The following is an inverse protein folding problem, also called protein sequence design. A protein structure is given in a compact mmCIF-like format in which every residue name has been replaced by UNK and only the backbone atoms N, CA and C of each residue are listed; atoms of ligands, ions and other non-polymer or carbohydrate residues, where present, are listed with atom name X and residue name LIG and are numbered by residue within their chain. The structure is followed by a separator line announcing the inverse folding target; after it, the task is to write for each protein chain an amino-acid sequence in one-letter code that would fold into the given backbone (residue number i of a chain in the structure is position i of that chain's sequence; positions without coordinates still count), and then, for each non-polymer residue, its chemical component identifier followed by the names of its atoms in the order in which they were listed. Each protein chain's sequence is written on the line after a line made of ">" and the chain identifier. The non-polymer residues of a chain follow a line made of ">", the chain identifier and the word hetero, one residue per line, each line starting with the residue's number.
data_IF_619700928945
#
_entry.id   IF_619700928945
#
_cell.length_a   1.000
_cell.length_b   1.000
_cell.length_c   1.000
_cell.angle_alpha   90.00
_cell.angle_beta   90.00
_cell.angle_gamma   90.00
#
_symmetry.space_group_name_H-M   'P 1'
#
loop_
_entity.id
_entity.type
_entity.pdbx_description
1 polymer ?
#
# COMPACT_ATOMS: atom_id res chain seq x y z
N UNK A 1 30.55 -12.03 -13.19
CA UNK A 1 29.66 -11.81 -13.80
C UNK A 1 29.26 -10.42 -12.42
N UNK A 2 29.26 -9.45 -12.69
CA UNK A 2 28.75 -8.46 -11.50
C UNK A 2 27.95 -7.89 -11.73
N UNK A 3 26.81 -8.01 -10.95
CA UNK A 3 25.35 -7.18 -10.52
C UNK A 3 25.70 -5.75 -11.08
N UNK A 4 24.77 -5.31 -11.96
CA UNK A 4 24.82 -3.88 -12.62
C UNK A 4 25.00 -2.74 -11.29
N UNK A 5 25.60 -1.96 -10.93
CA UNK A 5 26.03 -0.88 -10.06
C UNK A 5 24.36 -0.36 -9.80
N UNK A 6 23.70 -0.53 -9.05
CA UNK A 6 22.12 0.20 -8.88
C UNK A 6 22.64 1.62 -7.93
N UNK A 7 22.29 2.20 -8.97
CA UNK A 7 21.52 3.86 -8.69
C UNK A 7 20.54 4.19 -7.90
N UNK A 8 20.36 4.20 -6.66
CA UNK A 8 19.18 4.70 -5.97
C UNK A 8 18.80 6.06 -6.26
N UNK A 9 18.15 6.55 -6.44
CA UNK A 9 17.93 8.18 -6.68
C UNK A 9 17.33 8.45 -5.15
N UNK A 10 17.85 9.60 -4.70
CA UNK A 10 17.42 10.15 -3.64
C UNK A 10 17.12 11.36 -3.99
N UNK A 11 15.60 11.07 -4.24
CA UNK A 11 15.27 12.86 -4.70
C UNK A 11 14.29 13.69 -3.17
N UNK A 12 15.09 14.59 -2.32
CA UNK A 12 14.41 15.28 -1.23
C UNK A 12 13.81 16.54 -1.59
N UNK A 13 12.98 17.20 -1.12
CA UNK A 13 12.25 17.63 -2.02
C UNK A 13 11.29 17.76 -3.07
N UNK A 14 11.05 17.14 -3.65
CA UNK A 14 10.21 16.72 -4.94
C UNK A 14 9.12 16.55 -4.58
N UNK A 15 8.10 17.08 -5.14
CA UNK A 15 6.45 17.39 -5.65
C UNK A 15 6.14 16.14 -6.19
N UNK A 16 5.25 15.59 -6.11
CA UNK A 16 4.69 14.36 -6.50
C UNK A 16 3.17 14.66 -7.34
N UNK A 17 2.90 15.49 -8.32
CA UNK A 17 1.86 15.75 -8.83
C UNK A 17 1.13 14.98 -9.29
N UNK A 18 -0.49 15.40 -9.14
CA UNK A 18 -0.98 14.51 -9.63
C UNK A 18 -1.19 13.83 -10.65
N UNK A 19 -1.82 12.71 -11.14
CA UNK A 19 -1.44 11.65 -12.71
C UNK A 19 0.27 10.93 -12.51
N UNK A 20 1.05 11.73 -11.57
CA UNK A 20 2.50 11.25 -11.78
C UNK A 20 2.22 9.33 -11.42
N UNK A 21 2.74 8.71 -12.39
CA UNK A 21 2.88 7.58 -12.35
C UNK A 21 4.73 7.17 -11.60
N UNK A 22 4.39 6.00 -10.51
CA UNK A 22 5.58 5.53 -10.36
C UNK A 22 5.66 4.08 -10.91
N UNK A 23 7.10 3.17 -11.63
CA UNK A 23 6.90 2.34 -11.91
C UNK A 23 8.29 1.73 -11.32
N UNK A 24 8.48 0.65 -10.62
CA UNK A 24 9.53 -0.82 -10.50
C UNK A 24 9.34 -1.70 -11.49
N UNK A 25 10.88 -1.77 -11.58
CA UNK A 25 11.22 -3.35 -12.88
C UNK A 25 11.53 -4.70 -11.62
N UNK A 26 12.10 -5.54 -12.23
CA UNK A 26 12.08 -6.81 -12.04
C UNK A 26 12.52 -6.92 -10.55
N UNK A 27 13.99 -6.39 -9.65
CA UNK A 27 13.91 -6.22 -8.77
C UNK A 27 13.96 -5.10 -8.37
N UNK A 28 13.23 -4.14 -8.34
CA UNK A 28 13.30 -2.45 -8.08
C UNK A 28 12.50 -2.33 -6.57
N UNK A 29 12.70 -1.37 -6.17
CA UNK A 29 12.64 -1.50 -4.95
C UNK A 29 12.70 0.17 -4.65
N UNK A 30 11.07 1.06 -4.39
CA UNK A 30 11.08 3.01 -4.52
C UNK A 30 10.36 2.87 -2.73
N UNK A 31 11.02 3.81 -1.97
CA UNK A 31 10.84 4.15 -0.93
C UNK A 31 10.36 5.52 -0.87
N UNK A 32 9.48 5.98 -0.75
CA UNK A 32 8.51 7.30 -0.68
C UNK A 32 8.25 7.53 0.62
N UNK A 33 9.03 9.16 1.29
CA UNK A 33 8.60 9.16 2.40
C UNK A 33 8.27 10.98 2.47
N UNK A 34 6.49 10.98 2.83
CA UNK A 34 5.87 12.56 3.14
C UNK A 34 6.18 12.85 4.02
N UNK A 35 6.02 14.63 3.84
CA UNK A 35 6.17 15.93 5.18
C UNK A 35 5.52 15.09 5.96
N UNK A 36 4.16 14.56 5.82
CA UNK A 36 2.96 14.22 7.11
C UNK A 36 4.04 12.88 7.82
N UNK A 37 4.56 12.56 7.33
CA UNK A 37 5.50 11.18 7.89
C UNK A 37 4.53 9.97 7.07
N UNK A 38 3.88 10.02 5.72
CA UNK A 38 3.16 9.23 5.17
C UNK A 38 4.49 8.35 4.66
N UNK A 39 4.87 6.85 4.68
CA UNK A 39 6.14 6.45 3.93
C UNK A 39 4.93 4.76 2.94
N UNK A 40 5.36 5.33 2.02
CA UNK A 40 5.44 4.28 1.23
C UNK A 40 6.59 3.80 0.52
N UNK A 41 6.60 2.17 0.68
CA UNK A 41 7.15 1.46 -0.76
C UNK A 41 6.72 0.43 -1.44
N UNK A 42 7.73 0.56 -2.56
CA UNK A 42 6.99 -0.14 -3.83
C UNK A 42 8.06 -1.08 -4.11
N UNK A 43 7.58 -2.80 -4.52
CA UNK A 43 8.51 -3.55 -4.93
C UNK A 43 8.63 -3.74 -5.62
N UNK A 44 8.91 -5.45 -6.27
CA UNK A 44 9.40 -5.33 -8.00
C UNK A 44 8.24 -5.03 -8.44
N UNK A 45 7.78 -4.99 -10.10
CA UNK A 45 7.40 -4.84 -11.04
C UNK A 45 5.81 -4.01 -10.10
N UNK A 46 5.81 -3.40 -9.41
CA UNK A 46 4.93 -2.31 -8.97
C UNK A 46 4.65 -1.29 -9.79
N UNK A 47 3.16 -1.06 -10.43
CA UNK A 47 2.91 -0.03 -10.89
C UNK A 47 1.68 1.32 -10.08
N UNK A 48 2.31 2.52 -9.61
CA UNK A 48 1.48 3.01 -8.95
C UNK A 48 1.17 4.67 -9.34
N UNK A 49 0.18 4.94 -9.08
CA UNK A 49 -0.98 5.94 -9.80
C UNK A 49 -0.94 7.25 -8.53
N UNK A 50 -0.49 8.55 -8.29
CA UNK A 50 -1.32 9.27 -7.64
C UNK A 50 -2.26 10.41 -8.10
N UNK A 51 -3.35 10.65 -7.66
CA UNK A 51 -4.93 11.20 -7.61
C UNK A 51 -4.69 12.76 -6.88
N UNK A 52 -4.98 13.70 -7.58
CA UNK A 52 -5.30 14.82 -6.72
C UNK A 52 -6.78 14.71 -6.97
N UNK A 53 -7.94 15.33 -6.06
CA UNK A 53 -7.38 16.36 -4.87
C UNK A 53 -7.27 15.18 -3.50
N UNK A 54 -7.87 14.19 -3.59
CA UNK A 54 -7.96 13.06 -2.54
C UNK A 54 -6.39 12.73 -2.05
N UNK A 55 -6.11 12.75 -1.08
CA UNK A 55 -4.96 11.92 -0.72
C UNK A 55 -4.78 10.84 -0.93
N UNK A 56 -4.48 10.03 -1.99
CA UNK A 56 -4.69 8.40 -2.69
C UNK A 56 -3.80 8.13 -3.64
N UNK A 57 -3.63 7.10 -3.71
CA UNK A 57 -3.36 6.42 -5.03
C UNK A 57 -3.91 5.17 -5.76
N UNK A 58 -3.89 4.80 -6.80
CA UNK A 58 -3.98 3.85 -7.29
C UNK A 58 -2.95 2.87 -7.80
N UNK A 59 -3.27 1.53 -7.56
CA UNK A 59 -2.04 0.75 -6.95
C UNK A 59 -2.77 -0.70 -8.19
N UNK A 60 -2.17 -0.89 -9.93
CA UNK A 60 -2.38 -1.41 -10.64
C UNK A 60 -2.51 -2.86 -10.54
N UNK A 61 -0.64 -3.12 -10.07
CA UNK A 61 -0.43 -4.16 -10.21
C UNK A 61 1.10 -3.97 -9.06
N UNK A 62 1.57 -4.91 -8.63
CA UNK A 62 2.91 -5.83 -7.98
C UNK A 62 2.65 -5.32 -6.20
N UNK A 63 3.80 -5.24 -5.27
CA UNK A 63 3.13 -4.74 -4.18
C UNK A 63 3.74 -3.55 -3.54
N UNK A 64 2.35 -2.66 -2.97
CA UNK A 64 2.83 -1.71 -2.00
C UNK A 64 2.85 -1.84 0.00
N UNK A 65 3.82 -1.08 0.26
CA UNK A 65 3.96 -1.13 1.81
C UNK A 65 3.06 0.03 1.99
N UNK A 66 2.07 0.47 2.98
CA UNK A 66 2.38 1.93 3.19
C UNK A 66 2.35 1.53 4.93
N UNK A 67 2.58 2.94 5.89
CA UNK A 67 3.27 2.93 6.79
C UNK A 67 2.79 4.34 7.49
N UNK A 68 1.50 5.11 7.97
CA UNK A 68 1.08 5.99 7.90
C UNK A 68 1.14 6.19 9.52
N UNK A 69 1.47 7.35 10.36
CA UNK A 69 1.64 7.50 11.92
C UNK A 69 0.32 7.42 12.42
N UNK A 70 0.53 6.92 13.40
CA UNK A 70 -0.89 7.47 14.43
C UNK A 70 -0.64 8.95 14.99
N UNK A 71 -1.84 10.13 14.13
CA UNK A 71 -1.37 11.09 14.86
C UNK A 71 -3.13 11.28 15.62
N UNK A 72 -3.32 11.81 16.55
CA UNK A 72 -3.99 12.41 17.04
C UNK A 72 -4.71 13.67 16.42
N UNK A 73 -4.21 14.20 15.24
CA UNK A 73 -5.05 15.08 14.27
C UNK A 73 -5.02 15.11 12.97
N UNK A 74 -4.86 14.10 13.08
CA UNK A 74 -5.28 13.96 11.00
C UNK A 74 -6.78 13.05 10.87
N UNK A 75 -7.72 13.23 10.93
CA UNK A 75 -8.89 13.20 10.20
C UNK A 75 -8.96 12.61 9.08
N UNK A 76 -7.72 12.75 8.16
CA UNK A 76 -7.64 12.44 6.64
C UNK A 76 -6.94 11.07 6.81
N UNK A 77 -7.84 9.99 6.02
CA UNK A 77 -7.00 8.61 6.05
C UNK A 77 -6.09 8.40 4.88
N UNK A 78 -5.59 7.99 4.50
CA UNK A 78 -4.87 7.43 3.39
C UNK A 78 -5.46 6.64 2.32
N UNK A 79 -5.93 6.90 1.04
CA UNK A 79 -6.80 6.53 0.06
C UNK A 79 -5.63 5.65 -0.63
N UNK A 80 -6.35 3.96 -1.03
CA UNK A 80 -5.67 3.13 -2.26
C UNK A 80 -6.69 2.86 -2.52
N UNK A 81 -6.75 2.92 -4.20
CA UNK A 81 -7.32 2.15 -4.98
C UNK A 81 -7.11 1.42 -5.63
N UNK A 82 -7.32 0.08 -5.91
CA UNK A 82 -7.03 -1.62 -6.55
C UNK A 82 -8.04 -1.28 -7.80
N UNK A 83 -7.78 -2.45 -8.68
CA UNK A 83 -9.05 -3.12 -9.62
C UNK A 83 -10.16 -3.77 -8.96
N UNK A 84 -9.68 -4.33 -8.01
CA UNK A 84 -10.59 -5.16 -7.26
C UNK A 84 -11.03 -4.68 -5.99
N UNK A 85 -10.48 -3.63 -4.89
CA UNK A 85 -11.08 -2.96 -4.07
C UNK A 85 -10.71 -1.17 -3.92
N UNK A 86 -11.10 -0.71 -3.04
CA UNK A 86 -10.66 0.29 -2.45
C UNK A 86 -10.66 -0.09 -0.86
N UNK A 87 -9.65 0.92 -0.36
CA UNK A 87 -9.35 1.04 0.56
C UNK A 87 -8.98 2.09 1.48
N UNK A 88 -9.37 2.19 2.81
CA UNK A 88 -8.98 3.67 3.63
C UNK A 88 -8.37 3.48 4.62
N UNK A 89 -6.88 4.03 4.98
CA UNK A 89 -5.95 3.54 5.76
C UNK A 89 -6.05 4.66 7.13
N UNK A 90 -6.56 4.68 7.96
CA UNK A 90 -6.28 5.60 9.17
C UNK A 90 -4.75 5.64 9.81
N UNK A 91 -4.58 4.64 10.60
CA UNK A 91 -2.92 4.63 11.10
C UNK A 91 -2.79 3.38 10.55
N UNK A 92 -1.20 3.11 10.48
CA UNK A 92 -0.48 1.73 11.50
C UNK A 92 0.46 1.22 9.62
N UNK A 93 0.75 0.28 9.82
CA UNK A 93 1.08 -0.53 8.16
C UNK A 93 0.33 -1.51 8.20
N UNK A 94 0.06 -1.10 6.72
CA UNK A 94 -0.65 -1.82 5.74
C UNK A 94 -0.18 -2.33 4.46
N UNK A 95 -0.10 -3.58 3.92
CA UNK A 95 0.42 -4.16 2.78
C UNK A 95 -0.83 -4.69 1.84
N UNK A 96 -0.39 -4.47 0.53
CA UNK A 96 -1.40 -4.52 -0.60
C UNK A 96 -0.51 -4.96 -1.68
N UNK A 97 -1.20 -6.35 -1.95
CA UNK A 97 -0.64 -6.58 -3.07
C UNK A 97 -1.81 -6.90 -4.58
N UNK A 98 -1.39 -6.41 -5.59
CA UNK A 98 -2.32 -6.76 -6.94
C UNK A 98 -1.85 -7.73 -8.27
N UNK A 99 -2.10 -8.78 -7.94
CA UNK A 99 -1.89 -9.60 -9.02
C UNK A 99 -3.21 -9.29 -10.31
N UNK A 100 -3.16 -10.15 -11.18
CA UNK A 100 -4.37 -9.86 -12.50
C UNK A 100 -5.53 -9.84 -11.77
N UNK A 101 -5.80 -11.06 -11.15
CA UNK A 101 -7.32 -11.22 -10.64
C UNK A 101 -7.54 -11.34 -9.47
N UNK A 102 -6.82 -10.79 -8.50
CA UNK A 102 -6.97 -10.64 -6.92
C UNK A 102 -6.11 -9.35 -6.20
N UNK A 103 -6.59 -8.58 -5.57
CA UNK A 103 -5.93 -7.47 -4.69
C UNK A 103 -5.77 -8.55 -3.10
N UNK A 104 -4.74 -8.52 -2.32
CA UNK A 104 -5.32 -8.65 -1.23
C UNK A 104 -4.08 -7.77 -0.32
N UNK A 105 -4.84 -8.02 0.95
CA UNK A 105 -4.81 -6.38 1.92
C UNK A 105 -4.68 -6.97 3.32
N UNK A 106 -3.39 -6.83 3.96
CA UNK A 106 -2.70 -6.92 5.20
C UNK A 106 -2.47 -6.37 5.88
N UNK A 107 -3.52 -6.23 6.82
CA UNK A 107 -2.96 -5.08 8.14
C UNK A 107 -2.06 -5.30 9.10
N UNK A 108 -0.47 -5.32 9.29
CA UNK A 108 0.30 -5.89 10.28
C UNK A 108 0.10 -5.05 11.15
N UNK A 109 -0.33 -4.10 11.62
CA UNK A 109 -0.64 -2.54 12.12
C UNK A 109 -1.52 -1.71 12.03
N UNK A 110 -1.94 -1.04 13.12
CA UNK A 110 -3.49 -0.31 13.03
C UNK A 110 -4.37 -0.84 12.75
N UNK A 111 -5.33 -0.04 11.82
CA UNK A 111 -6.83 -0.52 11.34
C UNK A 111 -6.74 0.43 9.67
N UNK A 112 -7.63 -0.60 9.26
CA UNK A 112 -7.97 -0.31 7.74
C UNK A 112 -9.23 -0.65 7.27
N UNK A 113 -9.81 0.29 6.24
CA UNK A 113 -11.40 -0.25 5.95
C UNK A 113 -11.31 -0.25 4.74
N UNK A 114 -11.91 -1.89 4.10
CA UNK A 114 -12.21 -2.26 2.64
C UNK A 114 -13.05 -2.41 2.32
N UNK A 115 -13.71 -1.58 0.77
CA UNK A 115 -14.60 -0.76 0.31
C UNK A 115 -14.42 -2.39 -1.12
N UNK A 116 -15.11 -3.13 -1.12
CA UNK A 116 -15.86 -3.67 -2.25
C UNK A 116 -16.57 -2.56 -3.64
N UNK A 117 -16.37 -3.08 -4.64
CA UNK A 117 -17.20 -2.07 -5.85
C UNK A 117 -18.67 -2.56 -5.80
N UNK A 118 -19.41 -3.85 -4.95
CA UNK A 118 -20.45 -4.19 -5.30
C UNK A 118 -20.79 -3.69 -3.78
N UNK A 119 -20.23 -2.91 -3.20
CA UNK A 119 -20.92 -1.97 -2.04
C UNK A 119 -20.69 -2.44 -0.49
N UNK A 120 -19.97 -4.00 -0.48
CA UNK A 120 -19.19 -4.63 0.56
C UNK A 120 -18.23 -3.83 1.50
N UNK A 121 -18.46 -4.40 2.65
CA UNK A 121 -17.49 -3.49 3.29
C UNK A 121 -16.79 -3.56 4.74
N UNK A 122 -15.59 -3.74 5.01
CA UNK A 122 -15.01 -4.71 5.87
C UNK A 122 -14.15 -3.70 6.61
N UNK A 123 -13.91 -3.59 7.97
CA UNK A 123 -13.17 -3.37 8.94
C UNK A 123 -11.43 -4.10 8.93
N UNK A 124 -10.51 -3.97 8.86
CA UNK A 124 -9.35 -5.12 8.94
C UNK A 124 -8.51 -4.50 10.07
N UNK A 125 -8.59 -4.87 11.55
CA UNK A 125 -7.55 -5.03 12.64
C UNK A 125 -6.20 -5.39 12.42
N UNK A 126 -5.29 -5.48 12.67
CA UNK A 126 -3.72 -5.63 13.41
C UNK A 126 -4.01 -7.38 13.03
N UNK A 127 -3.05 -7.82 12.33
CA UNK A 127 -2.53 -9.59 11.54
C UNK A 127 -4.31 -10.31 11.09
N UNK A 128 -4.97 -8.65 10.39
CA UNK A 128 -6.19 -9.63 9.49
C UNK A 128 -5.75 -8.84 8.07
N UNK A 129 -6.33 -9.92 7.08
CA UNK A 129 -5.91 -9.95 5.88
C UNK A 129 -7.54 -10.24 5.55
N UNK A 130 -7.80 -9.13 4.22
CA UNK A 130 -8.73 -9.90 3.18
C UNK A 130 -8.25 -10.24 1.94
N UNK A 131 -9.08 -10.91 0.84
CA UNK A 131 -8.78 -10.20 -0.47
C UNK A 131 -9.87 -10.33 -1.54
N UNK A 132 -9.74 -9.50 -2.85
CA UNK A 132 -10.95 -9.01 -3.03
C UNK A 132 -10.75 -9.44 -4.53
N UNK A 133 -11.48 -10.04 -4.82
CA UNK A 133 -11.55 -10.64 -6.61
C UNK A 133 -12.77 -9.93 -7.28
N UNK A 134 -12.96 -10.34 -8.79
CA UNK A 134 -14.71 -9.75 -9.02
C UNK A 134 -15.25 -11.51 -9.17
N UNK A 135 -16.37 -11.30 -8.46
CA UNK A 135 -17.36 -10.25 -7.91
C UNK A 135 -16.92 -10.23 -6.26
N UNK A 136 -16.23 -10.84 -5.88
CA UNK A 136 -16.23 -11.35 -4.14
C UNK A 136 -15.15 -10.47 -3.63
N UNK A 137 -15.86 -10.43 -2.13
CA UNK A 137 -14.77 -9.84 -1.28
C UNK A 137 -14.97 -11.04 0.06
N UNK A 138 -14.00 -11.29 0.11
CA UNK A 138 -13.18 -12.75 1.35
C UNK A 138 -13.94 -11.86 2.52
N UNK A 139 -13.77 -12.45 3.57
CA UNK A 139 -14.64 -12.28 5.02
C UNK A 139 -13.05 -11.91 5.30
N UNK A 140 -12.63 -11.35 6.76
CA UNK A 140 -11.24 -11.47 7.24
C UNK A 140 -10.96 -12.61 7.66
N UNK A 141 -9.24 -12.52 7.29
CA UNK A 141 -8.84 -13.72 8.11
C UNK A 141 -7.51 -13.58 8.90
N UNK A 142 -6.81 -14.25 9.69
CA UNK A 142 -5.52 -14.07 9.83
C UNK A 142 -4.23 -13.82 8.62
N UNK A 143 -3.84 -12.99 8.79
CA UNK A 143 -2.76 -12.30 7.62
C UNK A 143 -1.88 -13.82 7.69
N UNK A 144 -1.54 -14.67 6.65
CA UNK A 144 -0.45 -15.52 6.06
C UNK A 144 0.73 -14.85 6.06
N UNK A 145 1.94 -15.85 6.43
CA UNK A 145 3.45 -15.18 6.27
C UNK A 145 3.45 -14.08 5.24
N UNK A 146 3.29 -14.84 3.98
CA UNK A 146 3.45 -14.34 2.43
C UNK A 146 3.23 -12.65 2.32
N UNK A 147 2.29 -11.99 3.42
CA UNK A 147 2.22 -10.46 3.21
C UNK A 147 2.58 -10.33 4.71
N UNK A 148 2.92 -10.79 5.34
CA UNK A 148 3.38 -10.22 6.88
C UNK A 148 4.62 -10.16 6.91
N UNK A 149 5.68 -10.99 6.26
CA UNK A 149 7.08 -10.87 6.00
C UNK A 149 7.60 -10.35 4.29
N UNK A 150 6.33 -9.96 3.71
CA UNK A 150 6.67 -9.00 2.71
C UNK A 150 7.63 -8.33 2.83
N UNK A 151 7.52 -7.32 4.09
CA UNK A 151 7.64 -5.82 4.33
C UNK A 151 8.68 -6.00 5.81
N UNK A 152 10.32 -5.78 5.95
CA UNK A 152 10.56 -5.52 6.84
C UNK A 152 11.04 -4.18 7.19
N UNK A 153 9.99 -3.39 8.13
CA UNK A 153 10.60 -2.42 8.50
C UNK A 153 11.15 -2.48 9.23
N UNK A 154 12.37 -1.27 9.28
CA UNK A 154 13.53 -1.53 10.39
C UNK A 154 12.70 -1.07 12.17
N UNK A 155 12.47 -0.32 11.79
CA UNK A 155 11.63 -0.23 13.35
C UNK A 155 9.82 -0.40 12.41
N UNK A 156 9.45 -1.38 13.87
CA UNK A 156 7.84 -1.91 13.53
C UNK A 156 7.42 -0.72 14.63
N UNK A 157 7.43 0.57 15.30
CA UNK A 157 6.70 1.26 15.93
C UNK A 157 6.01 1.85 14.99
N UNK A 158 5.19 2.05 15.14
CA UNK A 158 3.93 2.99 13.89
C UNK A 158 4.44 4.71 13.94
#
# INVERSE_FOLDING_TARGET
>A
MEAPGRLVPVATGSIIEPGTGIRTGDDGLVSLVGSDGLQLRLKEETGLWFFAPELGCRLDRGCLGVRRPTTDTSSSSFKVATPHLGLEIASGIVVIKVVPLLSRVAVLQGRAAVAHRNGWRLDLGPRQEAAAAFPELSASYQALDDLYYAWYWKDPRP
#
